data_IF_776780163478
#
_entry.id   IF_776780163478
#
_cell.length_a   1.000
_cell.length_b   1.000
_cell.length_c   1.000
_cell.angle_alpha   90.00
_cell.angle_beta   90.00
_cell.angle_gamma   90.00
#
_symmetry.space_group_name_H-M   'P 1'
#
loop_
_entity.id
_entity.type
_entity.pdbx_description
1 polymer ?
#
# COMPACT_ATOMS: atom_id res chain seq x y z
N UNK A 1 -9.80 -16.60 26.81
CA UNK A 1 -10.63 -15.01 26.63
C UNK A 1 -11.31 -15.65 25.02
N UNK A 2 -12.28 -15.72 25.08
CA UNK A 2 -12.68 -16.34 23.11
C UNK A 2 -12.95 -14.67 22.82
N UNK A 3 -11.82 -14.07 22.07
CA UNK A 3 -12.06 -12.99 21.08
C UNK A 3 -13.49 -12.99 20.91
N UNK A 4 -13.68 -11.54 21.13
CA UNK A 4 -14.90 -10.79 20.45
C UNK A 4 -15.37 -10.74 19.06
N UNK A 5 -16.29 -11.20 18.25
CA UNK A 5 -15.96 -11.15 16.79
C UNK A 5 -15.79 -9.74 16.50
N UNK A 6 -15.21 -9.40 15.00
CA UNK A 6 -15.24 -8.15 14.37
C UNK A 6 -16.52 -7.76 14.64
N UNK A 7 -16.79 -6.63 14.83
CA UNK A 7 -18.20 -5.83 14.81
C UNK A 7 -18.51 -4.47 13.97
N UNK A 8 -17.09 -4.14 13.41
CA UNK A 8 -17.00 -3.32 12.14
C UNK A 8 -18.17 -2.64 11.66
N UNK A 9 -19.26 -3.42 10.62
CA UNK A 9 -20.16 -3.11 10.25
C UNK A 9 -20.84 -2.68 11.28
N UNK A 10 -21.31 -3.13 12.80
CA UNK A 10 -22.06 -2.43 13.33
C UNK A 10 -21.48 -1.44 14.00
N UNK A 11 -19.82 -1.01 14.40
CA UNK A 11 -19.80 0.02 14.47
C UNK A 11 -19.74 1.59 13.92
N UNK A 12 -19.52 0.92 12.26
CA UNK A 12 -19.80 1.81 11.61
C UNK A 12 -21.31 2.75 11.30
N UNK A 13 -22.41 1.50 11.47
CA UNK A 13 -23.42 1.95 11.73
C UNK A 13 -23.94 3.10 12.83
N UNK A 14 -23.51 2.34 14.11
CA UNK A 14 -23.43 2.79 15.16
C UNK A 14 -22.57 4.33 14.95
N UNK A 15 -21.66 4.69 14.56
CA UNK A 15 -21.44 6.10 13.98
C UNK A 15 -22.18 6.69 13.40
N UNK A 16 -22.14 6.45 12.48
CA UNK A 16 -23.30 7.27 11.62
C UNK A 16 -24.65 7.59 12.17
N UNK A 17 -25.49 6.51 12.92
CA UNK A 17 -26.18 6.97 13.99
C UNK A 17 -26.42 8.09 14.61
N UNK A 18 -24.53 8.05 15.47
CA UNK A 18 -24.08 8.97 16.52
C UNK A 18 -23.82 10.62 15.63
N UNK A 19 -23.47 10.59 14.29
CA UNK A 19 -23.09 11.41 13.68
C UNK A 19 -24.37 12.25 13.46
N UNK A 20 -25.76 11.76 13.31
CA UNK A 20 -27.19 12.17 12.96
C UNK A 20 -27.47 12.58 14.19
N UNK A 21 -27.41 11.99 15.39
CA UNK A 21 -27.68 12.43 16.78
C UNK A 21 -26.93 14.09 16.70
N UNK A 22 -25.58 14.07 16.55
CA UNK A 22 -24.88 15.39 16.96
C UNK A 22 -25.29 16.59 15.79
N UNK A 23 -25.61 16.35 14.46
CA UNK A 23 -25.73 17.06 13.88
C UNK A 23 -27.45 17.74 14.10
N UNK A 24 -28.27 17.02 14.83
CA UNK A 24 -29.22 17.50 15.47
C UNK A 24 -29.15 18.20 16.76
N UNK A 25 -27.70 18.33 17.62
CA UNK A 25 -27.84 19.24 18.60
C UNK A 25 -27.02 19.94 18.69
N UNK A 26 -26.80 20.57 17.25
CA UNK A 26 -26.37 21.78 16.58
C UNK A 26 -25.21 22.17 17.14
N UNK A 27 -24.01 21.49 18.00
CA UNK A 27 -23.02 21.64 18.52
C UNK A 27 -21.80 21.76 17.70
N UNK A 28 -21.70 21.27 16.77
CA UNK A 28 -20.68 20.85 15.66
C UNK A 28 -20.92 21.25 14.47
N UNK A 29 -20.38 21.92 13.36
CA UNK A 29 -20.64 22.42 11.83
C UNK A 29 -21.26 21.05 11.16
N UNK A 30 -22.42 21.37 10.64
CA UNK A 30 -22.88 20.55 10.19
C UNK A 30 -22.10 19.64 8.79
N UNK A 31 -21.56 20.47 8.09
CA UNK A 31 -20.59 20.12 7.12
C UNK A 31 -19.57 18.95 7.15
N UNK A 32 -19.07 19.46 8.17
CA UNK A 32 -18.16 18.38 8.71
C UNK A 32 -18.42 16.61 9.14
N UNK A 33 -19.57 17.02 9.89
CA UNK A 33 -20.47 15.87 9.60
C UNK A 33 -20.89 15.41 8.72
N UNK A 34 -21.66 16.03 8.44
CA UNK A 34 -22.20 15.60 7.03
C UNK A 34 -21.00 14.39 5.60
N UNK A 35 -19.68 15.46 5.86
CA UNK A 35 -18.39 14.79 4.93
C UNK A 35 -18.21 13.44 5.98
N UNK A 36 -18.13 13.29 7.42
CA UNK A 36 -17.87 12.03 6.97
C UNK A 36 -18.67 11.00 7.36
N UNK A 37 -19.96 11.54 7.35
CA UNK A 37 -20.85 10.65 7.50
C UNK A 37 -20.89 10.19 6.14
N UNK A 38 -20.40 10.85 4.81
CA UNK A 38 -20.71 10.35 3.49
C UNK A 38 -19.40 9.44 3.29
N UNK A 39 -18.03 9.53 3.98
CA UNK A 39 -17.35 8.70 4.06
C UNK A 39 -17.67 7.34 4.53
N UNK A 40 -18.42 7.67 5.80
CA UNK A 40 -18.81 6.31 6.20
C UNK A 40 -19.57 5.33 5.85
N UNK A 41 -20.38 6.69 5.05
CA UNK A 41 -21.58 5.47 3.88
C UNK A 41 -21.04 5.25 2.27
N UNK A 42 -20.02 5.35 2.08
CA UNK A 42 -19.40 5.42 0.91
C UNK A 42 -19.58 3.78 0.18
N UNK A 43 -19.32 3.30 -0.95
CA UNK A 43 -18.80 1.96 -0.95
C UNK A 43 -17.67 1.91 -0.95
N UNK A 44 -16.47 2.76 -1.06
CA UNK A 44 -15.15 2.92 -1.17
C UNK A 44 -14.73 2.12 0.67
N UNK A 45 -15.66 2.54 1.47
CA UNK A 45 -15.50 2.44 2.49
C UNK A 45 -16.17 1.43 2.95
N UNK A 46 -17.08 0.61 2.73
CA UNK A 46 -17.40 -0.46 2.65
C UNK A 46 -16.60 -1.99 2.08
N UNK A 47 -15.70 -1.00 1.03
CA UNK A 47 -15.32 -2.08 0.05
C UNK A 47 -14.17 -2.37 0.90
N UNK A 48 -13.46 -1.54 1.67
CA UNK A 48 -12.55 -1.47 2.70
C UNK A 48 -12.59 -2.22 4.01
N UNK A 49 -13.81 -2.42 4.30
CA UNK A 49 -13.69 -2.63 5.62
C UNK A 49 -14.16 -4.69 5.60
N UNK A 50 -14.94 -4.70 4.52
CA UNK A 50 -15.48 -6.27 3.84
C UNK A 50 -13.67 -7.11 3.66
N UNK A 51 -12.67 -5.97 3.25
CA UNK A 51 -11.04 -6.45 2.66
C UNK A 51 -10.55 -7.01 4.38
N UNK A 52 -11.11 -5.97 5.38
CA UNK A 52 -10.16 -6.04 6.38
C UNK A 52 -10.87 -6.79 7.43
N UNK A 53 -11.88 -7.25 7.17
CA UNK A 53 -12.72 -8.28 7.82
C UNK A 53 -12.18 -9.94 7.40
N UNK A 54 -12.54 -9.75 6.08
CA UNK A 54 -11.96 -11.04 5.42
C UNK A 54 -10.25 -11.24 5.73
N UNK A 55 -9.39 -10.49 5.78
CA UNK A 55 -8.09 -10.41 5.79
C UNK A 55 -7.62 -10.75 7.37
N UNK A 56 -8.32 -10.22 8.90
CA UNK A 56 -8.23 -10.07 10.04
C UNK A 56 -8.80 -11.75 9.96
N UNK A 57 -9.96 -12.57 9.75
CA UNK A 57 -10.28 -13.79 10.10
C UNK A 57 -9.38 -15.04 9.11
N UNK A 58 -8.54 -14.40 7.98
CA UNK A 58 -7.97 -15.35 7.30
C UNK A 58 -6.54 -15.36 7.96
N UNK A 59 -5.38 -14.23 8.39
CA UNK A 59 -4.34 -14.20 8.83
C UNK A 59 -4.21 -14.97 9.78
N UNK A 60 -3.15 -15.94 10.01
CA UNK A 60 -2.39 -16.29 11.34
C UNK A 60 -1.40 -15.48 12.47
N UNK A 61 -1.82 -14.52 12.80
CA UNK A 61 -0.78 -13.23 13.07
C UNK A 61 -0.90 -13.36 14.34
N UNK A 62 0.42 -13.95 15.11
CA UNK A 62 0.76 -14.45 16.38
C UNK A 62 1.17 -13.06 16.89
N UNK A 63 0.11 -12.68 18.27
CA UNK A 63 0.78 -11.52 19.34
C UNK A 63 -0.78 -11.17 19.57
N UNK A 64 -0.69 -9.98 20.35
CA UNK A 64 -1.82 -9.57 20.91
C UNK A 64 -3.13 -8.76 19.94
N UNK A 65 -4.46 -8.28 20.32
CA UNK A 65 -5.17 -7.97 19.07
C UNK A 65 -4.89 -7.06 18.86
N UNK A 66 -4.04 -5.76 18.96
CA UNK A 66 -3.37 -4.76 18.50
C UNK A 66 -2.31 -5.49 17.32
N UNK A 67 -1.94 -5.91 17.92
CA UNK A 67 -0.38 -6.48 16.33
C UNK A 67 -1.29 -6.68 15.09
N UNK A 68 -2.55 -7.64 15.83
CA UNK A 68 -3.20 -8.09 14.62
C UNK A 68 -3.90 -7.09 13.68
N UNK A 69 -4.66 -6.84 14.55
CA UNK A 69 -5.08 -5.15 13.83
C UNK A 69 -4.33 -3.86 13.41
N UNK A 70 -3.26 -3.98 13.76
CA UNK A 70 -2.01 -3.45 12.85
C UNK A 70 -1.82 -3.93 11.56
N UNK A 71 -1.18 -5.26 11.36
CA UNK A 71 -0.92 -6.55 10.66
C UNK A 71 -2.03 -5.88 9.68
N UNK A 72 -2.98 -6.43 10.12
CA UNK A 72 -4.21 -6.81 9.10
C UNK A 72 -4.40 -5.30 8.28
N UNK A 73 -4.48 -4.10 8.80
CA UNK A 73 -4.45 -3.08 8.19
C UNK A 73 -3.46 -2.45 7.37
N UNK A 74 -2.26 -3.37 7.82
CA UNK A 74 -0.98 -2.65 6.34
C UNK A 74 -1.49 -3.54 5.54
N UNK A 75 -2.04 -4.90 5.52
CA UNK A 75 -1.91 -6.02 4.22
C UNK A 75 -3.72 -5.52 3.75
N UNK A 76 -4.47 -5.04 4.64
CA UNK A 76 -5.28 -4.16 3.63
C UNK A 76 -5.41 -3.41 2.77
N UNK A 77 -4.58 -2.02 3.01
CA UNK A 77 -3.84 -0.84 2.32
C UNK A 77 -2.68 -1.97 0.90
N UNK A 78 -1.95 -2.83 1.30
CA UNK A 78 -1.33 -3.76 0.58
C UNK A 78 -1.72 -3.98 -0.90
N UNK A 79 -2.95 -4.84 -0.36
CA UNK A 79 -4.10 -4.99 -1.06
C UNK A 79 -4.86 -4.06 -2.65
N UNK A 80 -4.98 -3.50 -1.94
CA UNK A 80 -5.73 -2.38 -2.41
C UNK A 80 -4.79 -1.29 -3.06
N UNK A 81 -3.68 -1.28 -2.84
CA UNK A 81 -2.22 -0.75 -3.86
C UNK A 81 -2.02 -1.46 -4.34
N UNK A 82 -2.26 -2.83 -4.49
CA UNK A 82 -2.42 -3.97 -5.29
C UNK A 82 -2.80 -4.43 -6.69
N UNK A 83 -4.11 -4.12 -6.17
CA UNK A 83 -5.25 -4.16 -7.39
C UNK A 83 -5.32 -2.94 -8.27
N UNK A 84 -4.67 -2.01 -8.01
CA UNK A 84 -4.37 -0.71 -8.41
C UNK A 84 -2.84 -0.67 -9.69
N UNK A 85 -2.17 -2.84 -9.88
CA UNK A 85 -1.90 -2.65 -10.75
C UNK A 85 -0.14 -1.52 -11.09
N UNK A 86 0.18 -0.93 -9.85
CA UNK A 86 1.24 -0.39 -9.14
C UNK A 86 2.39 -0.94 -8.57
N UNK A 87 1.74 -2.17 -7.95
CA UNK A 87 2.82 -2.82 -7.22
C UNK A 87 2.90 -3.94 -7.54
N UNK A 88 2.71 -4.99 -8.78
CA UNK A 88 2.77 -6.06 -9.05
C UNK A 88 4.49 -6.38 -9.91
N UNK A 89 5.15 -7.10 -9.25
CA UNK A 89 6.32 -7.37 -10.19
C UNK A 89 6.38 -7.33 -11.94
N UNK A 90 6.98 -6.18 -12.30
CA UNK A 90 6.94 -6.65 -13.72
C UNK A 90 7.93 -6.70 -14.41
N UNK A 91 8.27 -7.48 -15.50
CA UNK A 91 9.45 -7.10 -16.38
C UNK A 91 9.47 -6.03 -16.94
N UNK A 92 11.00 -5.27 -17.11
CA UNK A 92 10.62 -4.12 -17.86
C UNK A 92 12.41 -4.75 -19.05
N UNK A 93 12.57 -4.52 -20.38
CA UNK A 93 13.15 -4.64 -21.40
C UNK A 93 13.84 -3.47 -21.88
N UNK A 94 15.04 -2.74 -21.22
CA UNK A 94 15.37 -1.34 -21.60
C UNK A 94 16.68 -1.46 -22.87
N UNK A 95 16.91 -1.59 -23.59
CA UNK A 95 17.72 -1.22 -24.69
C UNK A 95 18.87 -0.74 -24.09
N UNK A 96 20.05 -1.20 -23.93
CA UNK A 96 21.39 -0.63 -23.84
C UNK A 96 21.86 0.50 -24.54
N UNK A 97 21.97 1.31 -24.29
CA UNK A 97 22.48 2.68 -25.00
C UNK A 97 23.92 3.43 -24.53
N UNK A 98 24.36 3.65 -25.29
CA UNK A 98 25.90 4.80 -25.12
C UNK A 98 25.91 5.73 -23.81
N UNK A 99 24.81 6.07 -23.69
CA UNK A 99 24.44 6.80 -22.08
C UNK A 99 23.61 6.09 -21.34
N UNK A 100 23.65 4.64 -21.29
CA UNK A 100 23.29 3.68 -20.37
C UNK A 100 22.08 3.71 -20.33
N UNK A 101 21.24 2.72 -19.27
CA UNK A 101 19.82 2.36 -19.22
C UNK A 101 18.98 4.18 -18.50
N UNK A 102 19.46 5.17 -18.15
CA UNK A 102 18.80 5.98 -17.74
C UNK A 102 17.76 6.15 -16.24
N UNK A 103 18.06 5.83 -15.42
CA UNK A 103 18.03 5.21 -14.15
C UNK A 103 19.24 5.39 -13.02
N UNK A 104 18.73 5.71 -12.00
CA UNK A 104 19.81 5.35 -10.95
C UNK A 104 19.38 4.32 -9.90
N UNK A 105 19.79 3.30 -9.02
CA UNK A 105 19.45 3.12 -8.05
C UNK A 105 20.19 3.14 -6.59
N UNK A 106 19.75 2.74 -5.88
CA UNK A 106 19.98 2.82 -4.18
C UNK A 106 20.09 1.30 -3.38
N UNK A 107 20.64 1.47 -2.17
CA UNK A 107 20.06 0.78 -1.43
C UNK A 107 21.15 -0.59 -2.02
N UNK A 108 20.98 -2.00 -1.30
CA UNK A 108 22.01 -2.74 -1.12
C UNK A 108 22.27 -3.16 0.17
N UNK A 109 22.62 -4.78 0.36
CA UNK A 109 22.69 -5.32 1.84
C UNK A 109 23.47 -5.08 2.53
N UNK A 110 24.74 -3.94 1.98
CA UNK A 110 25.43 -2.89 3.44
C UNK A 110 24.27 -2.24 3.82
N UNK A 111 23.71 -1.31 3.43
CA UNK A 111 22.80 -0.33 3.67
C UNK A 111 21.81 -1.19 4.30
N UNK A 112 21.60 -2.68 4.92
CA UNK A 112 20.35 -3.42 5.23
C UNK A 112 19.07 -2.82 4.77
N UNK A 113 19.12 -2.80 3.04
CA UNK A 113 18.65 -1.98 2.50
C UNK A 113 17.70 -2.97 0.76
N UNK A 114 16.79 -3.06 0.49
CA UNK A 114 16.92 -3.30 -0.57
C UNK A 114 17.36 -2.65 -1.65
N UNK A 115 17.46 -2.80 -2.66
CA UNK A 115 17.80 -2.00 -4.05
C UNK A 115 16.85 -1.58 -4.93
N UNK A 116 16.58 -0.27 -4.81
CA UNK A 116 15.07 0.65 -5.59
C UNK A 116 15.81 1.52 -6.79
N UNK A 117 14.79 1.41 -7.38
CA UNK A 117 14.96 2.78 -8.11
C UNK A 117 15.24 3.91 -7.81
N UNK A 118 16.25 4.69 -7.34
CA UNK A 118 16.66 6.16 -6.84
C UNK A 118 15.61 7.56 -7.49
N UNK A 119 15.76 7.23 -8.75
CA UNK A 119 15.88 8.38 -9.82
C UNK A 119 15.39 7.49 -11.81
N UNK A 120 14.77 8.40 -12.08
CA UNK A 120 14.58 7.96 -13.70
C UNK A 120 14.64 9.17 -14.08
N UNK A 121 16.09 8.71 -14.85
CA UNK A 121 16.50 10.28 -15.52
C UNK A 121 15.58 11.37 -17.22
N UNK A 122 14.96 12.37 -16.74
CA UNK A 122 14.18 12.72 -17.30
C UNK A 122 14.94 12.83 -18.67
N UNK A 123 14.04 12.46 -19.62
CA UNK A 123 14.02 11.97 -21.43
C UNK A 123 15.35 10.91 -21.96
N UNK A 124 15.64 9.87 -20.38
CA UNK A 124 16.30 9.09 -20.52
C UNK A 124 15.68 7.99 -21.32
N UNK A 125 16.78 6.25 -21.40
CA UNK A 125 16.15 5.30 -21.83
C UNK A 125 14.70 4.69 -20.95
N UNK A 126 14.86 4.65 -20.04
CA UNK A 126 13.94 4.43 -18.74
C UNK A 126 12.61 5.31 -18.89
N UNK A 127 12.99 6.64 -18.97
CA UNK A 127 11.87 7.73 -18.71
C UNK A 127 10.91 7.28 -20.05
N UNK A 128 11.72 7.26 -21.57
CA UNK A 128 11.12 7.17 -22.53
C UNK A 128 9.87 6.28 -22.56
N UNK A 129 10.85 4.85 -22.10
CA UNK A 129 9.75 3.54 -21.77
C UNK A 129 8.49 3.43 -20.90
N UNK A 130 8.91 4.56 -20.05
CA UNK A 130 7.89 4.46 -18.94
C UNK A 130 7.32 3.69 -17.74
N UNK A 131 8.34 2.29 -18.08
CA UNK A 131 7.95 0.74 -17.67
C UNK A 131 8.84 0.83 -16.04
N UNK A 132 9.46 1.72 -15.60
CA UNK A 132 10.27 1.84 -14.18
C UNK A 132 9.61 3.01 -13.70
N UNK A 133 9.37 3.59 -12.36
CA UNK A 133 9.16 4.50 -11.86
C UNK A 133 9.97 4.39 -10.56
N UNK A 134 10.52 5.75 -9.83
CA UNK A 134 10.84 6.53 -8.55
C UNK A 134 10.26 5.56 -7.14
N UNK A 135 11.03 4.32 -6.57
CA UNK A 135 10.52 3.70 -5.60
C UNK A 135 10.25 2.42 -6.11
N UNK A 136 10.85 2.27 -7.12
CA UNK A 136 10.53 0.49 -7.47
C UNK A 136 12.05 -0.47 -6.80
N UNK A 137 11.38 -1.67 -6.80
CA UNK A 137 12.34 -2.29 -6.09
C UNK A 137 12.84 -2.83 -7.12
N UNK A 138 14.31 -3.35 -7.17
CA UNK A 138 14.87 -4.53 -7.82
C UNK A 138 14.81 -5.50 -7.37
N UNK A 139 14.08 -7.15 -7.94
CA UNK A 139 13.92 -8.33 -7.77
C UNK A 139 15.12 -9.03 -8.48
N UNK A 140 15.15 -8.49 -10.08
CA UNK A 140 15.85 -9.23 -11.09
C UNK A 140 16.65 -8.34 -11.91
N UNK A 141 17.89 -9.28 -12.78
CA UNK A 141 18.80 -8.29 -13.62
C UNK A 141 18.96 -9.22 -14.59
N UNK A 142 18.02 -9.60 -15.57
CA UNK A 142 18.55 -10.16 -16.77
C UNK A 142 18.62 -11.83 -16.20
N UNK A 143 17.97 -12.00 -15.40
CA UNK A 143 17.27 -13.32 -14.94
C UNK A 143 18.04 -13.96 -13.64
N UNK A 144 19.20 -12.73 -13.13
CA UNK A 144 19.64 -12.98 -12.15
C UNK A 144 19.18 -12.18 -11.20
N UNK A 145 18.98 -13.17 -9.42
CA UNK A 145 18.08 -12.46 -8.66
C UNK A 145 19.37 -11.23 -8.02
N UNK A 146 18.75 -9.86 -7.30
CA UNK A 146 19.51 -9.03 -6.98
C UNK A 146 19.12 -8.77 -5.47
N UNK A 147 18.38 -10.20 -5.11
CA UNK A 147 17.40 -9.64 -3.64
C UNK A 147 18.50 -9.75 -2.55
N UNK A 148 18.87 -9.51 -1.50
CA UNK A 148 19.64 -9.48 -0.32
C UNK A 148 21.13 -9.07 -0.84
N UNK A 149 21.54 -8.92 -1.86
CA UNK A 149 22.87 -8.47 -2.62
C UNK A 149 22.81 -7.46 -2.60
N UNK A 150 24.79 -7.13 -2.53
CA UNK A 150 25.33 -5.79 -2.12
C UNK A 150 24.98 -5.17 -3.93
N UNK A 151 24.74 -3.63 -3.67
CA UNK A 151 24.68 -3.07 -4.29
C UNK A 151 25.69 -2.72 -5.49
N UNK A 152 26.83 -2.69 -5.88
CA UNK A 152 27.70 -3.35 -7.05
C UNK A 152 26.91 -4.71 -7.62
N UNK A 153 26.44 -5.60 -6.69
CA UNK A 153 26.10 -6.94 -7.71
C UNK A 153 24.65 -6.29 -9.01
N UNK A 154 24.78 -4.97 -8.47
CA UNK A 154 22.88 -4.75 -9.36
C UNK A 154 23.34 -3.56 -10.42
N UNK A 155 25.01 -3.36 -10.56
CA UNK A 155 25.55 -1.99 -11.41
C UNK A 155 26.05 -2.69 -12.75
#
# INVERSE_FOLDING_TARGET
>A
ALVEPLGLERDVSRAVELLERLQRSGELPPQKLQALQRVLQSRFCSAIREVYEQLYDTLDITGSAEIRAHATAKATVAAFTASEGHAHPRVVELPKTDEGLGFNIMGGKEQNSPIYISRVIPGGVADRHGGLKRGDQLLSVNGVSVEGEQHEKAV
#
